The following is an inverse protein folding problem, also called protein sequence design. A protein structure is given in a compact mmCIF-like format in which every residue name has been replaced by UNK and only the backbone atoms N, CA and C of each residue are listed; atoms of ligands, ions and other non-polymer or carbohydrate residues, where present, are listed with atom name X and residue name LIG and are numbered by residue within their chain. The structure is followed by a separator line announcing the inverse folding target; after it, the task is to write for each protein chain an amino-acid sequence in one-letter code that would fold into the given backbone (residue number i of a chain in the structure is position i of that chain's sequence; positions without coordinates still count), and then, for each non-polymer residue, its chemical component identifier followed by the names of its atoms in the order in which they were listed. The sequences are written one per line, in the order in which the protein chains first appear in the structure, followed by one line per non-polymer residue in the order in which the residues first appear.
data_IF_373423295047
#
_entry.id   IF_373423295047
#
_cell.length_a   1.000
_cell.length_b   1.000
_cell.length_c   1.000
_cell.angle_alpha   90.00
_cell.angle_beta   90.00
_cell.angle_gamma   90.00
#
_symmetry.space_group_name_H-M   'P 1'
#
loop_
_entity.id
_entity.type
_entity.pdbx_description
1 polymer ?
#
# COMPACT_ATOMS: atom_id res chain seq x y z
N UNK A 1 17.23 2.41 13.29
CA UNK A 1 16.69 2.88 11.99
C UNK A 1 15.21 2.78 11.74
N UNK A 2 15.34 1.40 10.82
CA UNK A 2 13.59 0.97 10.70
C UNK A 2 12.76 1.15 11.95
N UNK A 3 12.82 0.85 13.23
CA UNK A 3 11.69 0.88 13.96
C UNK A 3 11.93 2.82 14.63
N UNK A 4 13.21 3.03 14.40
CA UNK A 4 12.63 4.32 14.57
C UNK A 4 11.92 5.32 13.82
N UNK A 5 11.86 5.26 12.04
CA UNK A 5 11.34 5.51 10.99
C UNK A 5 9.35 5.42 11.30
N UNK A 6 9.63 3.73 11.86
CA UNK A 6 8.26 3.33 11.52
C UNK A 6 7.41 4.09 12.92
N UNK A 7 8.39 4.39 14.26
CA UNK A 7 7.30 5.52 15.21
C UNK A 7 7.50 6.52 14.74
N UNK A 8 8.22 6.89 14.03
CA UNK A 8 8.02 8.35 13.36
C UNK A 8 7.19 8.86 12.65
N UNK A 9 5.82 7.85 12.09
CA UNK A 9 5.07 7.89 11.01
C UNK A 9 3.74 8.22 12.41
N UNK A 10 3.62 10.03 11.63
CA UNK A 10 2.06 10.66 12.55
C UNK A 10 1.21 10.46 11.60
N UNK A 11 0.92 9.35 10.89
CA UNK A 11 -0.07 8.84 10.00
C UNK A 11 -1.34 7.65 10.11
N UNK A 12 -2.01 8.10 10.52
CA UNK A 12 -3.37 6.84 10.38
C UNK A 12 -3.30 6.79 8.83
N UNK A 13 -3.03 5.23 8.79
CA UNK A 13 -3.68 4.62 7.18
C UNK A 13 -4.82 3.61 7.23
N UNK A 14 -5.82 4.04 6.42
CA UNK A 14 -7.19 2.83 6.26
C UNK A 14 -7.03 2.80 4.76
N UNK A 15 -7.34 0.63 5.14
CA UNK A 15 -6.95 0.24 3.26
C UNK A 15 -8.23 0.97 3.17
N UNK A 16 -8.36 0.70 1.54
CA UNK A 16 -9.30 0.43 0.53
C UNK A 16 -9.86 -0.53 -0.19
N UNK A 17 -9.88 -0.56 -1.38
CA UNK A 17 -9.94 -1.55 -2.18
C UNK A 17 -8.35 -2.37 -2.47
N UNK A 18 -8.62 -3.60 -2.21
CA UNK A 18 -7.72 -4.72 -2.63
C UNK A 18 -7.70 -5.67 -3.96
N UNK A 19 -6.33 -5.07 -4.50
CA UNK A 19 -6.14 -5.97 -5.91
C UNK A 19 -5.14 -7.07 -5.53
N UNK A 20 -5.14 -8.77 -6.20
CA UNK A 20 -4.26 -9.81 -5.83
C UNK A 20 -4.37 -10.19 -7.16
N UNK A 21 -2.96 -10.54 -7.56
CA UNK A 21 -2.61 -11.76 -8.82
C UNK A 21 -1.77 -12.14 -8.41
N UNK A 22 -1.23 -13.85 -8.87
CA UNK A 22 -0.31 -14.20 -8.57
C UNK A 22 0.91 -13.94 -7.24
N UNK A 23 0.32 -13.81 -6.26
CA UNK A 23 1.35 -13.42 -4.96
C UNK A 23 1.71 -11.81 -4.69
N UNK A 24 1.32 -11.10 -6.05
CA UNK A 24 1.31 -9.68 -5.53
C UNK A 24 0.04 -8.85 -5.07
N UNK A 25 -0.07 -8.09 -3.89
CA UNK A 25 -1.24 -7.66 -3.49
C UNK A 25 -0.84 -6.54 -3.45
N UNK A 26 -2.22 -5.26 -4.01
CA UNK A 26 -2.32 -4.21 -3.68
C UNK A 26 -3.36 -3.41 -3.18
N UNK A 27 -2.85 -2.60 -2.75
CA UNK A 27 -4.16 -2.22 -1.10
C UNK A 27 -4.07 -0.44 -1.58
N UNK A 28 -5.01 0.13 -2.05
CA UNK A 28 -5.48 1.22 -2.28
C UNK A 28 -5.57 1.95 -0.31
N UNK A 29 -5.05 2.70 -0.03
CA UNK A 29 -4.84 3.26 1.23
C UNK A 29 -5.38 5.20 0.96
N UNK A 30 -6.05 5.12 1.81
CA UNK A 30 -6.40 7.03 2.95
C UNK A 30 -5.41 7.14 3.93
N UNK A 31 -4.74 8.27 3.72
CA UNK A 31 -3.97 8.60 5.05
C UNK A 31 -4.51 9.48 5.59
N UNK A 32 -4.43 9.81 6.84
CA UNK A 32 -4.89 10.35 7.33
C UNK A 32 -3.73 11.01 8.59
N UNK A 33 -3.25 12.15 8.73
CA UNK A 33 -1.89 13.05 9.72
C UNK A 33 -2.50 13.18 10.27
N UNK A 34 -2.22 13.45 11.71
CA UNK A 34 -2.28 14.00 13.04
C UNK A 34 -2.91 15.08 13.43
N UNK A 35 -3.13 15.99 12.35
CA UNK A 35 -3.54 17.26 12.24
C UNK A 35 -4.91 17.43 11.40
N UNK A 36 -5.55 15.61 10.89
CA UNK A 36 -6.94 15.63 10.28
C UNK A 36 -6.80 15.87 8.65
N UNK A 37 -5.70 16.34 8.31
CA UNK A 37 -5.31 16.38 6.67
C UNK A 37 -5.50 14.75 6.29
N UNK A 38 -6.51 14.75 4.87
CA UNK A 38 -6.75 13.14 4.57
C UNK A 38 -5.16 13.94 2.71
N UNK A 39 -5.04 12.18 2.78
CA UNK A 39 -4.66 12.08 1.37
C UNK A 39 -4.94 10.73 1.03
N UNK A 40 -4.40 10.05 -0.20
CA UNK A 40 -4.44 8.72 -0.83
C UNK A 40 -2.94 8.53 -1.20
N UNK A 41 -2.56 7.23 -0.97
CA UNK A 41 -1.70 6.10 -1.10
C UNK A 41 -2.14 4.81 -1.77
N UNK A 42 -1.13 4.38 -1.92
CA UNK A 42 -1.28 2.70 -2.46
C UNK A 42 -0.17 2.27 -2.14
N UNK A 43 -0.01 0.92 -1.49
CA UNK A 43 1.02 -0.01 -1.00
C UNK A 43 0.72 -1.48 -2.06
N UNK A 44 2.02 -1.93 -2.89
CA UNK A 44 2.50 -3.16 -3.46
C UNK A 44 2.91 -3.93 -2.51
N UNK A 45 2.79 -5.20 -2.09
CA UNK A 45 3.13 -5.79 -1.36
C UNK A 45 3.61 -7.29 -2.27
N UNK A 46 4.72 -8.41 -2.34
CA UNK A 46 4.96 -9.40 -2.17
C UNK A 46 5.17 -10.22 -1.44
N UNK A 47 3.84 -11.24 -1.75
CA UNK A 47 3.42 -12.08 -0.57
C UNK A 47 4.19 -13.72 -1.42
N UNK A 48 5.24 -14.33 -0.39
CA UNK A 48 5.50 -15.54 -1.01
C UNK A 48 4.96 -16.82 0.79
N UNK A 49 4.36 -17.96 0.06
CA UNK A 49 4.03 -18.55 1.66
C UNK A 49 3.18 -17.76 2.70
N UNK A 50 2.32 -16.87 2.61
CA UNK A 50 1.62 -16.17 3.32
C UNK A 50 2.61 -15.04 4.17
N UNK A 51 4.00 -14.93 3.71
CA UNK A 51 4.54 -13.50 4.13
C UNK A 51 5.05 -12.97 3.34
N UNK A 52 4.94 -11.49 3.83
CA UNK A 52 5.57 -10.60 2.91
C UNK A 52 7.13 -10.57 2.94
N UNK A 53 7.70 -10.14 1.56
CA UNK A 53 8.62 -10.35 1.33
C UNK A 53 9.75 -9.31 0.69
N UNK A 54 8.36 -8.08 0.16
CA UNK A 54 9.05 -7.20 -0.09
C UNK A 54 7.64 -6.19 -0.44
N UNK A 55 7.66 -4.88 0.05
CA UNK A 55 6.98 -4.01 0.16
C UNK A 55 7.88 -2.78 -0.37
N UNK A 56 6.52 -2.11 -1.03
CA UNK A 56 6.50 -0.78 -2.15
C UNK A 56 5.41 0.25 -2.11
N UNK A 57 5.53 1.53 -1.77
CA UNK A 57 4.80 2.58 -1.73
C UNK A 57 4.60 3.34 -2.62
N UNK A 58 3.59 3.69 -3.15
CA UNK A 58 3.46 4.51 -4.44
C UNK A 58 2.28 5.82 -4.08
N UNK A 59 2.13 6.78 -4.61
CA UNK A 59 1.45 8.13 -4.22
C UNK A 59 0.17 7.96 -4.47
N UNK A 60 -0.50 6.66 -5.07
CA UNK A 60 -2.06 6.38 -5.68
C UNK A 60 -2.09 4.95 -6.07
N UNK A 61 -3.13 4.80 -6.61
CA UNK A 61 -4.12 3.25 -6.75
C UNK A 61 -3.04 3.02 -8.56
N UNK A 62 -3.04 3.87 -9.30
CA UNK A 62 -2.84 4.03 -10.66
C UNK A 62 -1.39 3.83 -11.02
N UNK A 63 -0.76 4.30 -10.00
CA UNK A 63 0.96 4.22 -9.93
C UNK A 63 1.21 2.86 -9.44
N UNK A 64 0.52 2.65 -8.78
CA UNK A 64 0.79 0.79 -8.10
C UNK A 64 0.04 -0.18 -8.74
N UNK A 65 -1.45 0.07 -9.43
CA UNK A 65 -1.16 -1.43 -10.33
C UNK A 65 -0.43 -1.20 -11.54
N UNK A 66 0.03 0.14 -12.24
CA UNK A 66 1.27 0.50 -13.34
C UNK A 66 2.30 -0.66 -13.10
N UNK A 67 2.71 -0.47 -12.05
CA UNK A 67 4.22 -0.80 -11.17
C UNK A 67 4.45 -2.60 -11.29
N UNK A 68 2.84 -2.93 -10.94
CA UNK A 68 2.59 -4.19 -10.67
C UNK A 68 2.07 -5.35 -12.00
N UNK A 69 1.59 -4.54 -13.37
CA UNK A 69 0.86 -4.97 -14.05
C UNK A 69 -0.91 -5.46 -13.73
N UNK A 70 -0.87 -4.93 -12.08
CA UNK A 70 -2.12 -5.40 -12.05
C UNK A 70 -3.20 -4.70 -12.65
N UNK A 71 -4.72 -5.20 -12.72
CA UNK A 71 -5.84 -4.25 -13.27
C UNK A 71 -6.76 -3.98 -12.60
N UNK A 72 -8.28 -3.61 -12.98
CA UNK A 72 -9.18 -3.41 -12.43
C UNK A 72 -9.95 -4.79 -12.07
N UNK A 73 -9.16 -5.83 -12.88
CA UNK A 73 -10.17 -6.93 -13.33
C UNK A 73 -9.70 -7.92 -11.82
N UNK A 74 -8.41 -7.63 -11.13
CA UNK A 74 -7.35 -8.12 -10.24
C UNK A 74 -8.76 -7.56 -8.54
N UNK A 75 -9.53 -7.20 -8.68
CA UNK A 75 -9.70 -6.88 -7.79
C UNK A 75 -10.54 -7.90 -6.73
#
# INVERSE_FOLDING_TARGET
ALRDWAQALDVKVEPGRIYVNDGVVVVEQQTISTTGETGTAASAFRVVHDHVTSMFRHDDLAAALAATELTEADL
#
